data_IF_012009690621
#
_entry.id   IF_012009690621
#
_cell.length_a   1.000
_cell.length_b   1.000
_cell.length_c   1.000
_cell.angle_alpha   90.00
_cell.angle_beta   90.00
_cell.angle_gamma   90.00
#
_symmetry.space_group_name_H-M   'P 1'
#
loop_
_entity.id
_entity.type
_entity.pdbx_description
1 polymer ?
#
# COMPACT_ATOMS: atom_id res chain seq x y z
N UNK A 1 -57.35 -31.50 -21.93
CA UNK A 1 -56.61 -29.95 -22.39
C UNK A 1 -55.14 -30.68 -21.30
N UNK A 2 -55.21 -31.10 -20.33
CA UNK A 2 -53.89 -30.90 -19.24
C UNK A 2 -53.41 -31.79 -19.43
N UNK A 3 -52.39 -32.44 -20.80
CA UNK A 3 -51.48 -33.32 -20.86
C UNK A 3 -50.19 -32.53 -21.51
N UNK A 4 -50.36 -31.54 -21.82
CA UNK A 4 -48.94 -30.99 -22.56
C UNK A 4 -48.83 -29.87 -20.90
N UNK A 5 -49.60 -29.75 -20.22
CA UNK A 5 -49.00 -28.58 -19.00
C UNK A 5 -48.58 -29.44 -17.89
N UNK A 6 -48.80 -30.66 -17.71
CA UNK A 6 -47.72 -31.38 -16.97
C UNK A 6 -46.34 -31.77 -17.57
N UNK A 7 -46.15 -31.91 -18.93
CA UNK A 7 -44.84 -32.09 -19.42
C UNK A 7 -43.86 -31.24 -19.36
N UNK A 8 -44.75 -29.48 -19.57
CA UNK A 8 -43.61 -28.48 -19.35
C UNK A 8 -43.30 -28.51 -17.71
N UNK A 9 -44.28 -28.60 -17.26
CA UNK A 9 -43.71 -28.37 -15.54
C UNK A 9 -42.65 -29.58 -14.99
N UNK A 10 -42.54 -30.73 -15.68
CA UNK A 10 -41.70 -31.82 -15.61
C UNK A 10 -40.61 -31.10 -15.95
N UNK A 11 -40.57 -30.75 -17.60
CA UNK A 11 -39.28 -30.35 -17.96
C UNK A 11 -38.68 -29.19 -16.96
N UNK A 12 -39.59 -28.49 -16.52
CA UNK A 12 -38.83 -27.34 -15.67
C UNK A 12 -38.19 -27.62 -14.30
N UNK A 13 -38.59 -28.63 -13.87
CA UNK A 13 -38.44 -29.73 -12.51
C UNK A 13 -37.14 -30.09 -13.18
N UNK A 14 -36.93 -31.27 -13.78
CA UNK A 14 -35.66 -31.50 -14.36
C UNK A 14 -35.01 -30.42 -14.85
N UNK A 15 -34.72 -29.16 -15.31
CA UNK A 15 -34.03 -28.10 -15.73
C UNK A 15 -33.67 -27.78 -14.02
N UNK A 16 -34.15 -27.34 -13.48
CA UNK A 16 -34.26 -26.91 -11.96
C UNK A 16 -32.81 -27.94 -10.97
N UNK A 17 -33.60 -29.21 -11.40
CA UNK A 17 -33.24 -30.29 -10.58
C UNK A 17 -31.30 -30.99 -11.42
N UNK A 18 -31.12 -30.41 -12.38
CA UNK A 18 -29.82 -29.93 -12.82
C UNK A 18 -29.13 -29.00 -12.79
N UNK A 19 -29.62 -27.64 -12.29
CA UNK A 19 -29.04 -26.59 -12.07
C UNK A 19 -28.45 -26.48 -10.83
N UNK A 20 -29.68 -27.50 -10.24
CA UNK A 20 -28.85 -27.54 -8.58
C UNK A 20 -27.95 -27.82 -8.36
N UNK A 21 -27.97 -29.11 -9.14
CA UNK A 21 -26.53 -30.22 -8.85
C UNK A 21 -25.26 -29.43 -9.34
N UNK A 22 -25.49 -28.31 -10.79
CA UNK A 22 -24.20 -28.30 -11.21
C UNK A 22 -24.02 -27.04 -9.98
N UNK A 23 -24.57 -26.09 -9.50
CA UNK A 23 -24.60 -25.41 -8.29
C UNK A 23 -24.14 -26.06 -6.61
N UNK A 24 -24.14 -27.17 -6.46
CA UNK A 24 -24.11 -27.85 -5.52
C UNK A 24 -22.55 -28.62 -5.04
N UNK A 25 -22.33 -28.87 -6.47
CA UNK A 25 -20.67 -28.94 -6.25
C UNK A 25 -19.51 -27.80 -6.97
N UNK A 26 -20.52 -26.54 -6.52
CA UNK A 26 -19.51 -25.25 -6.75
C UNK A 26 -19.64 -25.07 -4.61
N UNK A 27 -18.16 -25.14 -3.76
CA UNK A 27 -17.83 -24.36 -2.67
C UNK A 27 -17.85 -22.95 -2.86
N UNK A 28 -19.21 -22.84 -3.59
CA UNK A 28 -19.51 -21.21 -2.57
C UNK A 28 -18.69 -21.26 -1.34
N UNK A 29 -17.51 -20.68 -1.33
CA UNK A 29 -16.75 -19.95 -0.03
C UNK A 29 -17.88 -19.16 1.05
N UNK A 30 -19.12 -19.14 0.72
CA UNK A 30 -20.05 -18.34 1.28
C UNK A 30 -19.93 -17.99 2.68
N UNK A 31 -18.82 -17.03 3.00
CA UNK A 31 -18.58 -16.24 4.43
C UNK A 31 -17.33 -16.33 5.11
N UNK A 32 -16.20 -16.26 4.15
CA UNK A 32 -15.54 -15.87 4.75
C UNK A 32 -15.64 -14.47 5.43
N UNK A 33 -15.45 -14.20 6.59
CA UNK A 33 -15.61 -13.31 7.50
C UNK A 33 -15.24 -11.62 6.79
N UNK A 34 -14.23 -11.81 5.90
CA UNK A 34 -13.77 -10.49 5.16
C UNK A 34 -14.12 -10.79 3.63
N UNK A 35 -14.58 -10.12 2.72
CA UNK A 35 -14.84 -9.86 1.71
C UNK A 35 -13.58 -9.60 0.76
N UNK A 36 -13.12 -9.94 -0.33
CA UNK A 36 -12.03 -9.31 -0.88
C UNK A 36 -11.79 -7.91 -1.12
N UNK A 37 -13.11 -7.45 -1.16
CA UNK A 37 -12.79 -5.98 -0.73
C UNK A 37 -12.26 -5.46 0.39
N UNK A 38 -12.93 -6.09 1.19
CA UNK A 38 -12.44 -5.76 2.79
C UNK A 38 -10.92 -6.07 2.88
N UNK A 39 -10.53 -6.89 2.55
CA UNK A 39 -9.07 -7.39 2.16
C UNK A 39 -8.58 -6.14 1.79
N UNK A 40 -9.11 -5.64 0.53
CA UNK A 40 -8.15 -4.72 -0.33
C UNK A 40 -8.42 -3.08 0.67
N UNK A 41 -9.30 -3.65 1.20
CA UNK A 41 -9.49 -1.86 2.36
C UNK A 41 -8.34 -1.78 3.30
N UNK A 42 -8.23 -2.88 4.28
CA UNK A 42 -7.24 -3.35 4.89
C UNK A 42 -5.88 -3.68 4.33
N UNK A 43 -5.38 -4.04 2.80
CA UNK A 43 -4.16 -3.75 2.53
C UNK A 43 -4.02 -1.92 2.31
N UNK A 44 -4.66 -1.18 2.15
CA UNK A 44 -4.71 0.34 1.54
C UNK A 44 -4.41 0.62 3.39
N UNK A 45 -4.78 0.32 4.30
CA UNK A 45 -4.68 0.88 5.61
C UNK A 45 -3.23 0.42 6.21
N UNK A 46 -3.38 -0.91 6.01
CA UNK A 46 -1.88 -1.48 6.84
C UNK A 46 -0.60 -0.73 5.98
N UNK A 47 -0.72 -0.50 4.54
CA UNK A 47 0.23 -0.25 3.55
C UNK A 47 0.29 1.45 4.11
N UNK A 48 -0.36 2.13 4.85
CA UNK A 48 -0.30 3.60 4.68
C UNK A 48 1.07 4.11 5.41
N UNK A 49 1.72 5.10 4.89
CA UNK A 49 2.80 5.72 5.38
C UNK A 49 2.57 6.35 6.89
N UNK A 50 3.21 6.01 7.82
CA UNK A 50 3.67 6.32 8.96
C UNK A 50 4.44 6.76 8.99
N UNK A 51 4.71 8.71 9.19
CA UNK A 51 5.68 9.13 9.41
C UNK A 51 6.30 8.50 10.45
N UNK A 52 7.79 8.41 10.39
CA UNK A 52 8.83 8.11 11.78
C UNK A 52 8.70 9.23 12.68
N UNK A 53 8.76 9.18 13.89
CA UNK A 53 9.03 10.46 14.90
C UNK A 53 10.38 11.12 14.39
N UNK A 54 10.06 12.03 13.65
CA UNK A 54 11.43 12.80 13.63
C UNK A 54 11.36 14.01 14.95
N UNK A 55 12.60 13.94 15.58
CA UNK A 55 12.98 14.42 16.56
C UNK A 55 13.11 16.21 16.49
N UNK A 56 11.66 16.88 16.53
CA UNK A 56 11.83 18.19 17.01
C UNK A 56 13.21 19.18 17.20
N UNK A 57 13.58 19.10 15.86
CA UNK A 57 15.10 19.78 15.74
C UNK A 57 14.53 21.21 16.04
N UNK A 58 14.46 21.82 17.36
CA UNK A 58 14.23 23.35 17.48
C UNK A 58 14.79 24.58 16.48
N UNK A 59 14.42 25.73 15.89
CA UNK A 59 15.21 26.41 15.11
C UNK A 59 16.60 26.87 15.86
N UNK A 60 16.93 26.98 17.15
CA UNK A 60 18.13 27.15 17.23
C UNK A 60 19.02 26.21 17.08
N UNK A 61 18.57 24.64 17.30
CA UNK A 61 19.79 23.98 17.10
C UNK A 61 19.84 23.61 15.39
N UNK A 62 18.67 24.31 14.48
CA UNK A 62 19.04 24.40 12.60
C UNK A 62 20.27 25.49 13.07
N UNK A 63 20.01 26.86 13.33
CA UNK A 63 20.76 28.35 13.48
C UNK A 63 22.14 27.53 14.08
N UNK A 64 22.51 27.01 15.13
CA UNK A 64 23.90 26.65 15.69
C UNK A 64 24.14 25.46 14.69
N UNK A 65 23.84 24.99 14.09
CA UNK A 65 24.67 23.94 13.08
C UNK A 65 24.68 24.15 11.99
N UNK A 66 23.99 25.39 11.26
CA UNK A 66 24.33 26.19 9.87
C UNK A 66 25.79 27.36 10.40
N UNK A 67 25.81 28.45 11.39
CA UNK A 67 26.76 28.40 12.07
C UNK A 67 27.83 27.65 12.14
N UNK A 68 27.66 26.60 12.61
CA UNK A 68 28.91 25.77 12.55
C UNK A 68 29.37 25.02 11.54
N UNK A 69 28.58 24.97 10.41
CA UNK A 69 28.58 24.79 9.19
C UNK A 69 29.78 25.72 8.29
N UNK A 70 29.37 27.52 8.76
CA UNK A 70 29.78 27.93 7.99
C UNK A 70 31.17 28.58 8.46
N UNK A 71 31.56 28.15 9.89
CA UNK A 71 32.51 28.79 10.53
C UNK A 71 33.57 27.51 10.37
N UNK A 72 33.18 26.21 9.79
CA UNK A 72 34.22 25.37 9.83
C UNK A 72 34.69 25.68 7.73
N UNK A 73 33.76 26.05 7.35
CA UNK A 73 34.04 26.48 5.72
C UNK A 73 35.17 27.51 5.87
N UNK A 74 34.96 28.70 6.47
CA UNK A 74 35.38 29.50 6.50
C UNK A 74 37.03 29.41 7.27
N UNK A 75 37.09 28.03 8.29
CA UNK A 75 38.48 28.05 8.40
C UNK A 75 39.13 26.75 7.70
N UNK A 76 38.15 26.25 6.67
CA UNK A 76 38.81 25.04 6.03
C UNK A 76 39.20 26.02 4.53
N UNK A 77 38.82 27.31 4.29
CA UNK A 77 39.04 27.73 3.74
C UNK A 77 40.62 28.82 4.04
N UNK A 78 41.07 28.69 5.54
CA UNK A 78 41.92 29.45 5.61
C UNK A 78 42.91 29.04 5.54
N UNK A 79 42.91 27.48 5.95
CA UNK A 79 43.94 26.39 5.54
C UNK A 79 44.62 26.36 3.98
N UNK A 80 43.74 26.75 2.62
CA UNK A 80 44.13 26.96 1.67
C UNK A 80 44.84 27.73 1.36
N UNK A 81 45.85 28.28 2.09
CA UNK A 81 47.15 28.84 1.29
C UNK A 81 47.91 27.82 0.15
N UNK A 82 47.63 27.86 -0.82
CA UNK A 82 49.46 27.27 -1.67
C UNK A 82 50.27 28.63 -1.40
N UNK A 83 51.33 27.68 -0.95
CA UNK A 83 53.06 27.90 -1.26
C UNK A 83 53.32 27.86 -2.46
N UNK A 84 53.09 29.35 -3.49
CA UNK A 84 54.17 29.31 -4.65
C UNK A 84 54.65 30.46 -4.25
N UNK A 85 56.16 30.50 -4.26
CA UNK A 85 57.30 31.00 -4.21
C UNK A 85 58.72 30.57 -4.04
N UNK A 86 58.90 29.37 -5.15
CA UNK A 86 60.04 28.71 -4.44
C UNK A 86 60.72 29.02 -5.99
N UNK A 87 61.93 29.40 -6.01
CA UNK A 87 62.53 29.90 -7.37
C UNK A 87 62.78 28.60 -8.33
N UNK A 88 62.68 28.42 -9.46
CA UNK A 88 63.10 28.44 -10.89
C UNK A 88 62.40 29.33 -12.11
#
# INVERSE_FOLDING_TARGET
MGKRENEDEDEINLINAEFESMVEGLSLDESAPTTYLDELDQFEKENRFTPPAIPKKTLMQQYREARQAIQRWIKNSENQKPDEGGSI
#
